data_IF_774560403521
#
_entry.id   IF_774560403521
#
_cell.length_a   1.000
_cell.length_b   1.000
_cell.length_c   1.000
_cell.angle_alpha   90.00
_cell.angle_beta   90.00
_cell.angle_gamma   90.00
#
_symmetry.space_group_name_H-M   'P 1'
#
loop_
_entity.id
_entity.type
_entity.pdbx_description
1 polymer ?
#
# COMPACT_ATOMS: atom_id res chain seq x y z
N UNK A 1 0.63 -15.59 -3.64
CA UNK A 1 0.52 -14.26 -2.69
C UNK A 1 -0.57 -14.60 -1.58
N UNK A 2 -0.28 -14.61 -0.44
CA UNK A 2 -1.27 -14.10 0.33
C UNK A 2 -2.08 -13.02 0.68
N UNK A 3 -3.47 -12.82 0.71
CA UNK A 3 -4.27 -12.16 0.96
C UNK A 3 -4.41 -12.04 2.25
N UNK A 4 -5.02 -10.70 2.96
CA UNK A 4 -5.40 -10.22 4.23
C UNK A 4 -6.59 -9.65 4.31
N UNK A 5 -7.59 -10.09 4.27
CA UNK A 5 -8.91 -8.87 4.54
C UNK A 5 -8.81 -8.21 5.49
N UNK A 6 -8.46 -6.70 5.32
CA UNK A 6 -8.85 -5.75 6.25
C UNK A 6 -9.78 -4.86 6.64
N UNK A 7 -10.71 -4.66 5.10
CA UNK A 7 -11.73 -3.58 5.01
C UNK A 7 -13.19 -4.81 4.68
N UNK A 8 -14.13 -4.42 5.35
CA UNK A 8 -15.60 -4.77 5.39
C UNK A 8 -15.89 -4.58 4.32
N UNK A 9 -17.35 -5.79 3.28
CA UNK A 9 -17.94 -5.26 2.88
C UNK A 9 -18.67 -3.91 2.46
N UNK A 10 -18.22 -2.93 3.23
CA UNK A 10 -18.76 -1.49 3.16
C UNK A 10 -17.75 -0.62 2.85
N UNK A 11 -16.67 -1.13 2.69
CA UNK A 11 -15.31 -0.63 2.33
C UNK A 11 -14.72 0.05 3.47
N UNK A 12 -15.16 0.02 4.96
CA UNK A 12 -14.43 0.39 5.69
C UNK A 12 -13.66 -0.53 6.31
N UNK A 13 -12.04 -0.25 6.80
CA UNK A 13 -11.42 -0.62 8.15
C UNK A 13 -10.80 0.38 8.75
N UNK A 14 -9.99 -0.12 9.61
CA UNK A 14 -9.28 0.60 10.89
C UNK A 14 -7.86 0.14 11.51
N UNK A 15 -7.63 1.18 11.35
CA UNK A 15 -5.73 1.20 11.81
C UNK A 15 -5.71 -0.59 12.93
N UNK A 16 -6.21 -0.88 13.64
CA UNK A 16 -6.30 -1.73 14.60
C UNK A 16 -6.21 -3.26 13.56
N UNK A 17 -7.39 -2.82 12.81
CA UNK A 17 -7.41 -4.49 11.68
C UNK A 17 -6.13 -4.66 10.79
N UNK A 18 -5.82 -3.41 10.40
CA UNK A 18 -4.64 -3.67 9.26
C UNK A 18 -3.09 -3.28 10.31
N UNK A 19 -3.20 -3.37 11.43
CA UNK A 19 -1.82 -3.62 12.58
C UNK A 19 -2.23 -5.32 13.00
N UNK A 20 -3.61 -5.79 12.81
CA UNK A 20 -3.60 -7.18 13.28
C UNK A 20 -3.01 -8.31 11.84
N UNK A 21 -3.70 -7.06 10.71
CA UNK A 21 -3.04 -8.09 9.48
C UNK A 21 -1.69 -8.17 9.34
N UNK A 22 -0.69 -7.27 9.94
CA UNK A 22 0.38 -7.31 9.67
C UNK A 22 1.13 -8.19 10.90
N UNK A 23 0.58 -8.24 11.72
CA UNK A 23 0.40 -9.41 13.03
C UNK A 23 0.99 -10.71 12.26
N UNK A 24 -0.65 -11.13 11.26
CA UNK A 24 -0.85 -12.40 10.79
C UNK A 24 0.39 -12.97 10.20
N UNK A 25 0.98 -11.55 8.96
CA UNK A 25 1.77 -11.89 8.02
C UNK A 25 3.32 -12.27 8.69
N UNK A 26 3.78 -11.39 9.19
CA UNK A 26 4.83 -11.65 10.24
C UNK A 26 4.88 -13.34 11.10
N UNK A 27 3.96 -13.03 11.52
CA UNK A 27 3.30 -14.74 11.94
C UNK A 27 3.75 -15.97 11.14
N UNK A 28 3.05 -15.57 9.72
CA UNK A 28 3.24 -16.80 8.49
C UNK A 28 4.54 -16.59 8.28
N UNK A 29 5.33 -15.31 8.23
CA UNK A 29 7.07 -15.60 8.17
C UNK A 29 8.04 -16.32 8.82
N UNK A 30 6.82 -15.87 10.37
CA UNK A 30 8.14 -16.56 11.71
C UNK A 30 7.57 -18.43 11.11
N UNK A 31 6.53 -18.91 10.57
CA UNK A 31 6.48 -20.22 10.47
C UNK A 31 7.13 -20.91 8.94
N UNK A 32 7.68 -20.27 8.44
CA UNK A 32 8.60 -20.76 7.14
C UNK A 32 8.02 -19.90 5.65
N UNK A 33 6.95 -19.21 5.70
CA UNK A 33 6.40 -18.59 4.45
C UNK A 33 7.18 -17.51 3.99
N UNK A 34 7.82 -17.43 2.99
CA UNK A 34 8.57 -16.30 2.29
C UNK A 34 7.89 -15.30 1.97
N UNK A 35 7.78 -14.38 2.94
CA UNK A 35 6.90 -12.98 3.00
C UNK A 35 8.35 -11.64 3.17
N UNK A 36 8.03 -11.25 1.70
CA UNK A 36 9.14 -10.00 1.46
C UNK A 36 8.65 -8.57 1.04
N UNK A 37 7.19 -8.33 0.49
CA UNK A 37 6.34 -7.37 0.45
C UNK A 37 5.07 -7.88 0.92
N UNK A 38 4.86 -6.30 1.16
CA UNK A 38 3.53 -6.18 1.44
C UNK A 38 2.99 -4.94 0.68
N UNK A 39 1.81 -5.17 -0.21
CA UNK A 39 1.11 -4.31 -1.09
C UNK A 39 -0.01 -3.62 -0.06
N UNK A 40 -0.24 -2.29 -0.20
CA UNK A 40 -0.98 -1.62 1.03
C UNK A 40 -1.40 -0.80 -0.42
N UNK A 41 -2.19 -0.71 -0.64
CA UNK A 41 -3.43 -0.03 -1.91
C UNK A 41 -4.48 0.68 -0.77
N UNK A 42 -4.10 0.94 0.22
CA UNK A 42 -5.29 1.98 0.86
C UNK A 42 -4.31 3.10 1.79
N UNK A 43 -5.32 3.77 2.62
CA UNK A 43 -4.74 4.99 3.22
C UNK A 43 -5.61 5.47 3.99
N UNK A 44 -5.19 6.59 5.16
CA UNK A 44 -6.17 7.54 5.97
C UNK A 44 -5.49 8.58 6.27
N UNK A 45 -5.99 9.66 6.58
CA UNK A 45 -5.79 10.98 7.16
C UNK A 45 -5.19 10.71 8.57
N UNK A 46 -5.65 9.61 9.24
CA UNK A 46 -5.28 9.13 10.82
C UNK A 46 -4.31 8.28 10.99
N UNK A 47 -3.38 9.24 11.45
CA UNK A 47 -1.99 8.17 11.92
C UNK A 47 -2.77 7.21 13.50
N UNK A 48 -2.12 6.03 13.24
CA UNK A 48 -2.33 5.47 14.71
C UNK A 48 -0.73 4.84 15.08
N UNK A 49 -0.61 4.57 16.44
CA UNK A 49 0.58 4.33 16.90
C UNK A 49 0.39 2.31 17.18
N UNK A 50 -0.75 1.71 16.63
CA UNK A 50 -0.56 0.30 16.58
C UNK A 50 -0.33 0.18 15.24
N UNK A 51 -0.64 0.87 14.07
CA UNK A 51 -0.39 0.76 12.83
C UNK A 51 1.07 1.07 12.61
N UNK A 52 1.64 1.83 12.79
CA UNK A 52 2.90 2.16 13.05
C UNK A 52 3.74 1.26 13.68
N UNK A 53 3.27 0.99 14.80
CA UNK A 53 4.53 -0.13 15.45
C UNK A 53 4.32 -1.52 14.66
N UNK A 54 3.54 -1.83 14.00
CA UNK A 54 3.46 -2.99 13.43
C UNK A 54 4.12 -3.03 11.96
N UNK A 55 3.70 -1.83 11.66
CA UNK A 55 5.05 -1.63 9.99
C UNK A 55 6.42 -1.75 10.71
N UNK A 56 6.53 -0.90 11.63
CA UNK A 56 8.13 -1.54 12.23
C UNK A 56 8.29 -2.50 12.70
N UNK A 57 7.49 -3.81 13.09
CA UNK A 57 7.64 -4.83 13.22
C UNK A 57 7.89 -5.48 11.79
N UNK A 58 7.12 -5.58 11.17
CA UNK A 58 7.30 -6.15 9.48
C UNK A 58 8.39 -5.44 9.48
N UNK A 59 9.18 -4.23 9.27
CA UNK A 59 10.33 -3.67 8.44
C UNK A 59 11.35 -5.03 9.84
N UNK A 60 11.28 -4.75 10.51
CA UNK A 60 12.31 -5.55 11.63
C UNK A 60 12.59 -6.98 11.07
N UNK A 61 11.23 -7.46 10.31
CA UNK A 61 11.01 -8.80 10.15
C UNK A 61 11.51 -8.84 8.70
N UNK A 62 12.04 -7.99 8.17
CA UNK A 62 12.68 -7.42 6.80
C UNK A 62 11.56 -8.04 5.45
N UNK A 63 10.39 -7.19 6.06
CA UNK A 63 9.18 -6.77 5.08
C UNK A 63 9.11 -5.58 4.69
N UNK A 64 9.00 -5.65 3.29
CA UNK A 64 8.84 -4.07 2.52
C UNK A 64 7.38 -4.36 2.26
N UNK A 65 7.10 -2.65 3.09
CA UNK A 65 5.80 -2.50 2.56
C UNK A 65 5.72 -1.19 1.47
N UNK A 66 4.70 -1.60 0.66
CA UNK A 66 4.39 -0.58 -0.32
C UNK A 66 3.19 -0.08 -0.24
N UNK A 67 3.37 1.13 -0.38
CA UNK A 67 1.97 2.27 -0.04
C UNK A 67 1.63 2.94 -0.76
N UNK A 68 0.21 3.37 -1.35
CA UNK A 68 0.19 4.27 -2.13
C UNK A 68 0.05 5.60 -1.77
N UNK A 69 0.50 6.38 -2.46
CA UNK A 69 0.47 7.86 -2.17
C UNK A 69 -0.77 8.69 -1.17
N UNK A 70 -1.55 8.27 -2.32
CA UNK A 70 -3.45 8.28 -2.20
C UNK A 70 -3.89 9.25 -3.35
N UNK A 71 -4.85 9.15 -3.27
CA UNK A 71 -5.87 9.74 -4.43
C UNK A 71 -6.83 11.42 -4.05
N UNK A 72 -6.40 12.37 -3.71
CA UNK A 72 -6.76 13.70 -3.11
C UNK A 72 -6.31 14.78 -4.08
N UNK A 73 -4.92 14.20 -4.96
CA UNK A 73 -4.17 15.49 -5.33
C UNK A 73 -3.51 16.65 -4.65
N UNK A 74 -3.19 16.15 -3.38
CA UNK A 74 -2.63 16.83 -2.16
C UNK A 74 -1.24 16.89 -1.90
N UNK A 75 -0.56 17.85 -1.25
CA UNK A 75 0.81 17.44 -1.16
C UNK A 75 0.95 16.56 0.78
N UNK A 76 1.35 15.75 0.23
CA UNK A 76 1.72 14.50 1.21
C UNK A 76 2.65 14.90 2.16
N UNK A 77 3.60 16.19 1.56
CA UNK A 77 4.63 16.53 2.86
C UNK A 77 3.92 17.37 3.79
N UNK A 78 2.50 18.15 3.57
CA UNK A 78 1.67 19.31 4.39
C UNK A 78 0.57 18.36 4.95
N UNK A 79 0.44 17.23 4.40
CA UNK A 79 -0.71 16.30 5.03
C UNK A 79 -1.10 14.92 4.34
N UNK A 80 -0.06 14.69 5.29
CA UNK A 80 0.39 12.82 5.08
C UNK A 80 -0.47 11.61 5.83
N UNK A 81 -0.61 10.91 4.46
CA UNK A 81 -1.90 10.05 4.40
C UNK A 81 -1.15 8.62 5.21
N UNK A 82 -2.07 8.23 6.14
CA UNK A 82 -1.02 6.72 6.66
C UNK A 82 -1.53 5.49 5.85
N UNK A 83 -1.00 4.42 5.84
CA UNK A 83 0.53 4.35 6.13
C UNK A 83 1.59 5.28 5.42
N UNK A 84 1.16 5.19 3.87
CA UNK A 84 2.48 5.91 3.23
C UNK A 84 3.19 7.33 3.82
N UNK A 85 2.67 8.05 4.74
CA UNK A 85 3.15 8.54 5.16
C UNK A 85 4.06 8.49 6.72
N UNK A 86 4.00 7.16 7.04
CA UNK A 86 5.04 6.74 8.14
C UNK A 86 5.76 6.83 8.15
N UNK A 87 7.42 7.33 8.93
CA UNK A 87 8.57 6.99 9.19
C UNK A 87 9.38 5.69 8.96
N UNK A 88 9.11 5.10 8.36
CA UNK A 88 9.73 3.55 8.48
C UNK A 88 10.94 3.46 7.36
N UNK A 89 11.88 2.77 7.42
CA UNK A 89 12.77 2.89 6.21
C UNK A 89 12.09 1.25 5.15
N UNK A 90 11.52 0.50 5.75
CA UNK A 90 11.19 -0.51 5.03
C UNK A 90 9.67 -0.12 4.55
N UNK A 91 9.94 0.86 4.12
CA UNK A 91 8.14 1.63 3.56
C UNK A 91 8.36 2.67 2.12
N UNK A 92 8.04 2.13 1.15
CA UNK A 92 7.98 3.01 -0.64
C UNK A 92 6.71 3.40 -0.42
N UNK A 93 6.28 4.55 -0.32
CA UNK A 93 5.23 5.81 -0.63
C UNK A 93 4.90 6.45 -2.69
N UNK A 94 3.95 5.27 -2.99
CA UNK A 94 4.19 5.30 -4.43
C UNK A 94 3.06 6.16 -5.10
N UNK A 95 3.19 7.21 -5.77
CA UNK A 95 2.87 8.31 -6.21
C UNK A 95 2.25 7.57 -7.88
N UNK A 96 1.14 7.90 -8.03
CA UNK A 96 0.43 7.96 -9.65
C UNK A 96 0.95 8.30 -11.15
N UNK A 97 1.24 7.89 -11.91
CA UNK A 97 1.65 8.25 -13.27
C UNK A 97 0.47 7.50 -14.22
N UNK A 98 0.20 8.55 -14.90
CA UNK A 98 0.07 7.91 -16.37
C UNK A 98 0.97 7.11 -17.32
N UNK A 99 0.20 6.64 -18.62
CA UNK A 99 1.16 5.89 -19.32
C UNK A 99 1.95 6.64 -20.18
N UNK A 100 1.81 8.17 -20.14
CA UNK A 100 2.88 8.99 -20.75
C UNK A 100 3.86 9.26 -20.09
N UNK A 101 4.33 8.54 -18.78
CA UNK A 101 4.84 9.66 -17.09
C UNK A 101 5.14 10.45 -16.74
N UNK A 102 3.09 11.05 -17.04
CA UNK A 102 2.36 12.26 -16.33
C UNK A 102 2.33 11.79 -15.05
N UNK A 103 2.11 13.00 -13.82
CA UNK A 103 1.42 12.39 -12.93
C UNK A 103 0.17 12.38 -13.14
N UNK A 104 -0.76 11.52 -12.31
CA UNK A 104 -1.88 10.98 -12.50
C UNK A 104 -3.03 12.34 -11.76
N UNK A 105 -3.87 13.42 -12.49
CA UNK A 105 -4.73 14.65 -11.97
C UNK A 105 -5.13 14.00 -10.48
N UNK A 106 -5.27 12.91 -9.96
CA UNK A 106 -5.43 12.55 -8.63
C UNK A 106 -4.54 12.26 -7.78
N UNK A 107 -3.36 11.94 -8.32
CA UNK A 107 -2.54 11.59 -7.43
C UNK A 107 -1.79 12.47 -6.23
N UNK A 108 -1.54 12.19 -5.02
CA UNK A 108 -0.86 12.65 -4.02
C UNK A 108 0.60 12.63 -4.79
N UNK A 109 1.38 13.90 -4.17
CA UNK A 109 2.67 13.98 -4.34
C UNK A 109 3.53 14.74 -2.86
N UNK A 110 5.05 14.64 -2.93
CA UNK A 110 5.48 15.19 -1.65
C UNK A 110 7.11 14.73 -2.27
N UNK A 111 7.46 15.79 -1.78
CA UNK A 111 9.42 15.46 -2.45
C UNK A 111 9.80 14.94 -1.06
N UNK A 112 9.18 14.72 0.17
CA UNK A 112 10.17 13.83 0.71
C UNK A 112 9.11 12.84 1.44
N UNK A 113 7.80 12.49 1.23
CA UNK A 113 7.18 11.87 1.51
C UNK A 113 6.71 10.69 0.55
N UNK A 114 6.94 11.42 -0.56
CA UNK A 114 6.85 9.90 -1.45
C UNK A 114 7.64 9.87 -2.61
N UNK A 115 8.10 8.78 -2.61
CA UNK A 115 9.49 8.02 -2.84
C UNK A 115 9.46 7.43 -4.52
N UNK A 116 8.64 6.86 -5.09
CA UNK A 116 8.46 7.21 -6.77
C UNK A 116 6.77 7.09 -7.05
N UNK A 117 7.07 7.12 -8.33
CA UNK A 117 5.99 7.22 -9.43
C UNK A 117 5.86 5.97 -10.40
N UNK A 118 5.00 5.47 -9.89
CA UNK A 118 4.78 4.06 -10.90
C UNK A 118 3.06 4.32 -11.67
N UNK A 119 2.39 3.41 -13.05
CA UNK A 119 1.70 3.45 -13.62
C UNK A 119 0.14 3.34 -12.68
N UNK A 120 -0.56 4.11 -12.60
CA UNK A 120 -1.76 3.94 -11.99
C UNK A 120 -3.12 4.53 -12.80
N UNK A 121 -3.20 4.84 -13.69
CA UNK A 121 -4.29 5.73 -14.33
C UNK A 121 -4.71 4.37 -15.66
N UNK A 122 -5.70 4.06 -15.45
CA UNK A 122 -6.35 2.95 -16.75
C UNK A 122 -5.29 1.45 -16.87
N UNK A 123 -4.87 1.13 -15.80
CA UNK A 123 -4.16 -0.26 -15.68
C UNK A 123 -5.45 -1.37 -15.21
N UNK A 124 -5.43 -2.31 -16.50
CA UNK A 124 -6.02 -3.43 -16.45
C UNK A 124 -5.48 -4.08 -15.57
N UNK A 125 -6.46 -4.89 -15.01
CA UNK A 125 -6.57 -6.03 -13.93
C UNK A 125 -8.03 -7.02 -13.72
N UNK A 126 -7.48 -7.80 -12.92
CA UNK A 126 -9.08 -8.90 -12.47
C UNK A 126 -10.00 -8.10 -11.29
N UNK A 127 -11.25 -7.92 -11.50
CA UNK A 127 -12.04 -7.77 -10.50
C UNK A 127 -13.14 -8.85 -10.32
N UNK A 128 -13.73 -9.16 -9.50
CA UNK A 128 -14.99 -10.37 -9.13
C UNK A 128 -16.17 -9.73 -10.02
N UNK A 129 -16.33 -10.45 -10.59
CA UNK A 129 -17.76 -10.70 -11.20
C UNK A 129 -18.65 -11.17 -10.18
N UNK A 130 -19.60 -10.61 -9.44
CA UNK A 130 -20.61 -10.73 -8.61
C UNK A 130 -21.56 -10.66 -10.01
N UNK A 131 -22.56 -11.69 -10.33
CA UNK A 131 -23.70 -11.70 -11.05
C UNK A 131 -24.78 -11.50 -9.95
N UNK A 132 -25.26 -10.56 -9.67
CA UNK A 132 -26.47 -10.11 -8.79
C UNK A 132 -27.56 -10.40 -9.55
N UNK A 133 -28.46 -11.75 -10.18
CA UNK A 133 -29.62 -11.51 -10.45
C UNK A 133 -30.82 -11.38 -9.56
N UNK A 134 -30.73 -10.44 -9.01
CA UNK A 134 -32.22 -10.06 -8.47
C UNK A 134 -32.91 -8.72 -9.22
N UNK A 135 -33.89 -9.46 -9.53
CA UNK A 135 -35.23 -8.88 -10.13
C UNK A 135 -35.78 -7.38 -9.98
N UNK A 136 -35.62 -6.48 -10.91
CA UNK A 136 -36.64 -5.63 -11.40
C UNK A 136 -36.17 -4.81 -12.64
N UNK A 137 -37.32 -5.02 -13.56
CA UNK A 137 -37.43 -4.37 -14.54
C UNK A 137 -36.30 -3.58 -15.48
N UNK A 138 -35.85 -4.62 -16.54
CA UNK A 138 -35.77 -4.70 -18.04
C UNK A 138 -34.30 -3.93 -18.44
N UNK A 139 -33.69 -4.10 -19.98
CA UNK A 139 -32.95 -5.04 -20.27
C UNK A 139 -31.47 -4.75 -20.96
N UNK A 140 -30.85 -5.26 -20.01
CA UNK A 140 -29.55 -5.53 -20.82
C UNK A 140 -28.16 -6.24 -20.32
N UNK A 141 -28.44 -7.70 -20.78
CA UNK A 141 -28.25 -8.75 -20.63
C UNK A 141 -26.95 -8.63 -21.85
N UNK A 142 -25.97 -7.94 -21.62
CA UNK A 142 -24.77 -7.65 -23.05
C UNK A 142 -23.73 -7.90 -22.34
N UNK A 143 -23.15 -9.58 -22.75
CA UNK A 143 -21.94 -9.99 -22.13
C UNK A 143 -21.14 -8.93 -23.22
N UNK A 144 -19.99 -7.95 -22.27
CA UNK A 144 -19.06 -7.69 -22.73
C UNK A 144 -17.90 -7.96 -21.83
N UNK A 145 -16.75 -8.50 -22.26
CA UNK A 145 -15.80 -7.84 -20.92
C UNK A 145 -15.43 -7.08 -20.55
N UNK A 146 -15.98 -5.82 -20.10
CA UNK A 146 -16.33 -4.75 -19.56
C UNK A 146 -14.97 -4.28 -18.92
N UNK A 147 -13.73 -4.02 -19.92
CA UNK A 147 -12.70 -2.92 -19.80
C UNK A 147 -12.94 -1.96 -18.48
N UNK A 148 -13.09 -2.07 -17.02
CA UNK A 148 -13.52 -0.94 -16.03
C UNK A 148 -12.33 -1.12 -14.76
N UNK A 149 -11.46 -0.04 -14.14
CA UNK A 149 -10.46 0.13 -13.76
C UNK A 149 -10.95 -0.08 -11.98
N UNK A 150 -9.95 -0.88 -11.33
CA UNK A 150 -9.81 -0.51 -10.24
C UNK A 150 -9.56 -1.83 -9.56
N UNK A 151 -8.45 -2.22 -8.49
CA UNK A 151 -7.51 -4.00 -7.85
C UNK A 151 -8.48 -3.65 -6.42
N UNK A 152 -8.99 -4.71 -6.23
CA UNK A 152 -9.68 -4.84 -4.93
C UNK A 152 -9.01 -4.77 -3.74
N UNK A 153 -9.40 -3.85 -2.69
CA UNK A 153 -8.55 -3.62 -1.91
C UNK A 153 -8.35 -4.47 -0.67
N UNK A 154 -7.45 -4.90 -1.12
CA UNK A 154 -7.15 -5.97 -0.29
C UNK A 154 -5.08 -5.70 0.02
N UNK A 155 -4.95 -6.15 1.50
CA UNK A 155 -3.51 -6.10 1.19
C UNK A 155 -3.14 -7.59 0.53
N UNK A 156 -2.31 -7.43 -0.37
CA UNK A 156 -1.64 -9.29 -1.33
C UNK A 156 -0.29 -8.61 -1.20
N UNK A 157 0.22 -9.84 -0.79
CA UNK A 157 1.44 -10.42 -0.41
C UNK A 157 2.43 -10.35 -1.69
N UNK A 158 3.27 -10.20 -2.37
CA UNK A 158 3.80 -10.72 -3.76
C UNK A 158 5.44 -11.58 -3.19
N UNK A 159 5.43 -12.53 -3.19
CA UNK A 159 6.76 -13.26 -3.05
C UNK A 159 7.96 -13.49 -4.09
N UNK A 160 8.57 -12.70 -4.29
CA UNK A 160 9.67 -12.58 -4.70
C UNK A 160 10.95 -13.69 -4.13
N UNK A 161 12.33 -14.12 -4.88
CA UNK A 161 13.18 -14.70 -4.58
C UNK A 161 14.55 -14.41 -5.37
N UNK A 162 15.49 -14.24 -4.68
CA UNK A 162 16.08 -13.85 -3.03
C UNK A 162 15.86 -12.87 -2.98
N UNK A 163 15.95 -12.33 -1.61
CA UNK A 163 16.14 -11.20 -0.40
C UNK A 163 16.15 -9.79 -1.23
N UNK A 164 15.38 -9.00 -0.95
CA UNK A 164 15.62 -7.78 -0.66
C UNK A 164 16.36 -7.49 0.72
N UNK A 165 17.50 -7.47 0.40
CA UNK A 165 18.57 -6.70 1.67
C UNK A 165 18.70 -5.56 1.13
N UNK A 166 17.91 -5.18 0.17
CA UNK A 166 17.66 -3.84 -0.45
C UNK A 166 16.80 -2.98 0.40
N UNK A 167 17.50 -2.07 1.40
CA UNK A 167 17.09 -0.72 1.84
C UNK A 167 16.41 -0.22 0.71
N UNK A 168 15.19 0.21 1.34
CA UNK A 168 14.29 1.70 0.25
C UNK A 168 15.24 2.31 -0.63
N UNK A 169 16.15 3.08 0.09
CA UNK A 169 17.25 3.46 -0.49
C UNK A 169 17.53 2.62 -2.20
N UNK A 170 18.17 1.60 -1.97
CA UNK A 170 18.26 0.44 -3.17
C UNK A 170 17.40 0.53 -4.29
N UNK A 171 15.95 0.31 -4.41
CA UNK A 171 14.99 0.50 -5.03
C UNK A 171 14.74 1.94 -5.65
N UNK A 172 15.01 2.87 -5.12
CA UNK A 172 15.20 4.32 -5.50
C UNK A 172 16.24 4.90 -6.03
N UNK A 173 17.58 4.32 -5.41
CA UNK A 173 18.29 5.02 -5.62
C UNK A 173 19.93 4.07 -6.71
N UNK A 174 20.29 4.24 -7.14
CA UNK A 174 22.00 3.84 -7.19
C UNK A 174 22.44 4.16 -5.77
N UNK A 175 23.90 3.35 -5.65
CA UNK A 175 24.30 3.46 -4.04
C UNK A 175 24.54 5.24 -3.84
N UNK A 176 23.18 5.80 -3.08
CA UNK A 176 24.19 6.90 -2.38
C UNK A 176 22.93 7.74 -1.77
N UNK A 177 21.64 7.65 -1.80
CA UNK A 177 20.66 8.85 -1.09
C UNK A 177 20.23 7.99 0.07
N UNK A 178 20.56 8.27 0.84
CA UNK A 178 19.39 8.11 2.08
C UNK A 178 18.23 9.17 2.31
N UNK A 179 17.01 9.36 3.42
CA UNK A 179 16.57 9.90 3.84
C UNK A 179 16.77 11.07 4.66
N UNK A 180 16.82 11.91 5.01
CA UNK A 180 16.75 12.78 5.78
C UNK A 180 16.38 12.37 7.33
N UNK A 181 16.39 11.46 8.18
CA UNK A 181 15.77 11.18 9.63
C UNK A 181 15.33 12.66 9.98
N UNK A 182 14.35 13.08 9.61
CA UNK A 182 13.95 14.15 10.96
C UNK A 182 13.09 13.02 12.01
N UNK A 183 14.00 13.70 13.11
CA UNK A 183 14.00 12.36 14.55
C UNK A 183 12.33 12.99 15.14
N UNK A 184 11.80 12.21 15.12
CA UNK A 184 10.32 12.29 16.20
C UNK A 184 11.09 11.60 17.65
N UNK A 185 11.71 12.32 18.28
CA UNK A 185 11.93 12.18 19.98
C UNK A 185 12.32 10.67 20.41
N UNK A 186 13.36 10.35 20.42
CA UNK A 186 13.86 8.83 20.67
C UNK A 186 13.07 8.36 22.22
N UNK A 187 11.90 8.25 22.86
CA UNK A 187 11.19 7.76 23.55
C UNK A 187 11.93 6.44 23.73
N UNK A 188 13.12 6.36 24.50
CA UNK A 188 13.87 4.77 25.10
C UNK A 188 12.90 4.14 26.47
N UNK A 189 12.99 2.99 25.36
CA UNK A 189 12.13 1.88 26.13
C UNK A 189 13.31 2.08 27.72
N UNK A 190 13.30 1.35 28.70
CA UNK A 190 13.37 0.75 29.69
C UNK A 190 12.89 -0.08 30.60
#
# INVERSE_FOLDING_TARGET
>A
MVSVKIFTADDTSGAAGAAEGYDYLIALKKRGVNIRVVNNSWGGPVPSQALYEAVCAAEAAGILSVCSAGNSHHDADAEPGFPAGLDCESLISVAASTRDDEMVSFSNYGALTVDLAAPGESVLSTWLFISTCATASAPSCHGSPTTTLGAPDSITVCSPSPAPTASSSRLIHGPGISRPVTAMERGTCS
#
